data_IF_002468452856
#
_entry.id   IF_002468452856
#
_cell.length_a   1.000
_cell.length_b   1.000
_cell.length_c   1.000
_cell.angle_alpha   90.00
_cell.angle_beta   90.00
_cell.angle_gamma   90.00
#
_symmetry.space_group_name_H-M   'P 1'
#
loop_
_entity.id
_entity.type
_entity.pdbx_description
1 polymer ?
#
# COMPACT_ATOMS: atom_id res chain seq x y z
N UNK A 1 8.47 21.29 -3.02
CA UNK A 1 8.75 19.72 -2.49
C UNK A 1 9.79 19.66 -1.48
N UNK A 2 8.91 19.13 0.36
CA UNK A 2 10.32 18.77 1.17
C UNK A 2 11.11 17.54 0.38
N UNK A 3 11.92 17.48 0.75
CA UNK A 3 13.28 16.76 0.21
C UNK A 3 12.69 14.92 0.73
N UNK A 4 12.20 15.23 2.30
CA UNK A 4 11.68 14.16 3.10
C UNK A 4 10.12 13.46 2.09
N UNK A 5 9.47 13.82 1.36
CA UNK A 5 8.39 13.42 0.93
C UNK A 5 8.60 12.99 -0.56
N UNK A 6 9.56 13.51 -1.13
CA UNK A 6 9.90 13.21 -2.43
C UNK A 6 10.73 11.66 -1.77
N UNK A 7 11.24 12.04 -1.06
CA UNK A 7 12.11 10.46 -0.67
C UNK A 7 11.42 9.27 0.10
N UNK A 8 10.09 9.86 0.42
CA UNK A 8 9.28 8.80 1.07
C UNK A 8 8.60 7.96 0.08
N UNK A 9 7.80 8.84 -0.90
CA UNK A 9 7.29 8.07 -2.19
C UNK A 9 8.17 7.42 -2.68
N UNK A 10 9.42 7.61 -3.20
CA UNK A 10 10.31 6.46 -3.62
C UNK A 10 10.68 5.50 -3.11
N UNK A 11 10.59 5.95 -1.87
CA UNK A 11 11.25 4.33 -1.06
C UNK A 11 10.05 3.41 -0.56
N UNK A 12 8.97 4.08 -0.65
CA UNK A 12 7.58 3.14 -0.55
C UNK A 12 6.86 2.22 -1.63
N UNK A 13 7.49 3.47 -3.28
CA UNK A 13 7.24 2.72 -4.61
C UNK A 13 8.27 1.34 -4.36
N UNK A 14 9.79 1.44 -4.43
CA UNK A 14 10.70 0.65 -4.35
C UNK A 14 10.20 -0.51 -3.32
N UNK A 15 9.73 -0.47 -2.42
CA UNK A 15 9.55 -1.26 -1.13
C UNK A 15 8.12 -2.29 -1.52
N UNK A 16 7.20 -1.25 -2.10
CA UNK A 16 6.21 -2.31 -2.31
C UNK A 16 6.47 -2.84 -3.67
N UNK A 17 7.25 -2.53 -4.68
CA UNK A 17 7.80 -3.68 -5.76
C UNK A 17 8.07 -4.79 -5.29
N UNK A 18 9.35 -4.46 -4.29
CA UNK A 18 10.62 -5.44 -3.57
C UNK A 18 9.02 -6.91 -3.10
N UNK A 19 8.22 -6.10 -2.17
CA UNK A 19 7.33 -6.96 -1.56
C UNK A 19 6.61 -7.59 -2.38
N UNK A 20 6.01 -7.05 -3.72
CA UNK A 20 5.52 -7.84 -4.96
C UNK A 20 6.08 -9.29 -5.48
N UNK A 21 7.30 -9.06 -5.75
CA UNK A 21 8.04 -9.87 -6.80
C UNK A 21 8.36 -10.80 -5.37
N UNK A 22 8.53 -10.44 -4.04
CA UNK A 22 9.00 -11.29 -3.13
C UNK A 22 7.78 -12.48 -2.45
N UNK A 23 6.84 -11.94 -2.98
CA UNK A 23 5.23 -12.69 -2.72
C UNK A 23 5.31 -13.43 -3.77
N UNK A 24 5.24 -13.19 -5.05
CA UNK A 24 5.28 -13.96 -6.28
C UNK A 24 6.11 -15.09 -6.30
N UNK A 25 7.42 -15.19 -6.15
CA UNK A 25 8.41 -15.62 -6.13
C UNK A 25 8.48 -16.90 -4.99
N UNK A 26 7.21 -16.73 -3.82
CA UNK A 26 7.00 -18.12 -2.77
C UNK A 26 6.34 -18.08 -3.19
N UNK A 27 5.17 -17.60 -3.54
CA UNK A 27 4.29 -18.03 -4.58
C UNK A 27 4.35 -19.71 -5.45
N UNK A 28 5.01 -18.95 -6.10
CA UNK A 28 5.73 -19.97 -7.18
C UNK A 28 6.66 -21.32 -6.92
N UNK A 29 7.41 -21.15 -5.87
CA UNK A 29 8.24 -21.89 -5.04
C UNK A 29 7.84 -22.76 -4.31
N UNK A 30 7.17 -21.93 -3.43
CA UNK A 30 6.31 -22.92 -1.78
C UNK A 30 4.81 -23.13 -2.20
N UNK A 31 4.28 -22.70 -3.43
CA UNK A 31 3.13 -23.14 -3.81
C UNK A 31 1.94 -21.95 -3.23
N UNK A 32 0.43 -22.02 -3.70
CA UNK A 32 0.06 -21.18 -3.38
C UNK A 32 -0.53 -20.97 -1.45
N UNK A 33 0.06 -19.85 -1.28
CA UNK A 33 -0.25 -19.41 0.52
C UNK A 33 -1.05 -18.38 0.54
N UNK A 34 -2.17 -18.24 1.46
CA UNK A 34 -3.00 -17.49 1.96
C UNK A 34 -2.52 -16.19 2.41
N UNK A 35 -1.32 -16.22 2.79
CA UNK A 35 -0.09 -15.34 3.67
C UNK A 35 0.08 -14.48 2.70
N UNK A 36 1.02 -15.17 1.63
CA UNK A 36 1.89 -14.28 0.56
C UNK A 36 0.64 -14.01 -0.48
N UNK A 37 -0.25 -14.28 -0.51
CA UNK A 37 -1.30 -13.84 -1.27
C UNK A 37 -2.01 -12.15 -1.18
N UNK A 38 -2.06 -12.51 0.52
CA UNK A 38 -2.34 -11.64 1.26
C UNK A 38 -1.89 -10.30 1.41
N UNK A 39 -0.38 -10.75 1.68
CA UNK A 39 1.06 -9.67 1.27
C UNK A 39 1.41 -9.31 0.00
N UNK A 40 1.00 -9.92 -1.03
CA UNK A 40 0.54 -9.00 -2.32
C UNK A 40 -0.15 -8.48 -2.29
N UNK A 41 -1.60 -8.75 -1.84
CA UNK A 41 -2.88 -7.62 -1.78
C UNK A 41 -2.84 -6.45 -0.71
N UNK A 42 -1.50 -6.42 -0.30
CA UNK A 42 -1.44 -5.44 0.10
C UNK A 42 -0.27 -4.17 -0.56
N UNK A 43 0.57 -4.64 -1.19
CA UNK A 43 1.23 -4.06 -1.90
C UNK A 43 0.79 -3.70 -3.37
N UNK A 44 0.47 -4.08 -3.77
CA UNK A 44 -0.03 -3.98 -5.47
C UNK A 44 -1.19 -2.49 -5.67
N UNK A 45 -1.82 -2.33 -4.48
CA UNK A 45 -2.91 -1.34 -4.71
C UNK A 45 -2.10 -0.01 -4.44
N UNK A 46 -0.88 0.10 -3.90
CA UNK A 46 -0.21 1.10 -3.31
C UNK A 46 0.80 1.23 -4.36
N UNK A 47 1.19 0.40 -5.35
CA UNK A 47 1.92 0.28 -6.31
C UNK A 47 1.60 0.89 -7.00
N UNK A 48 0.48 -0.02 -8.03
CA UNK A 48 -0.64 0.84 -8.94
C UNK A 48 -0.89 2.11 -8.85
N UNK A 49 -1.18 2.80 -8.04
CA UNK A 49 -1.68 3.83 -7.61
C UNK A 49 -0.43 5.17 -7.56
N UNK A 50 0.55 4.61 -7.38
CA UNK A 50 2.18 5.19 -7.13
C UNK A 50 2.17 5.72 -8.77
N UNK A 51 2.45 4.33 -9.42
CA UNK A 51 2.59 3.83 -10.77
C UNK A 51 1.82 5.27 -11.47
N UNK A 52 0.47 5.19 -11.64
CA UNK A 52 -0.44 5.91 -11.97
C UNK A 52 0.02 7.47 -11.97
N UNK A 53 0.26 7.54 -10.67
CA UNK A 53 0.30 8.96 -10.73
C UNK A 53 1.80 9.53 -11.13
N UNK A 54 2.76 9.14 -11.20
CA UNK A 54 3.47 9.28 -12.10
C UNK A 54 3.25 9.28 -13.69
N UNK A 55 2.68 8.26 -13.78
CA UNK A 55 2.80 8.59 -15.52
C UNK A 55 0.73 9.46 -16.16
N UNK A 56 0.37 9.55 -15.24
CA UNK A 56 -1.01 10.38 -15.80
C UNK A 56 -0.68 11.54 -14.59
N UNK A 57 -1.33 12.91 -15.04
CA UNK A 57 -1.65 13.72 -14.69
C UNK A 57 -2.66 13.81 -14.01
N UNK A 58 -3.29 12.99 -12.92
CA UNK A 58 -4.92 12.55 -13.20
C UNK A 58 -5.28 13.26 -11.79
N UNK A 59 -6.53 14.07 -12.14
CA UNK A 59 -7.33 15.13 -11.24
C UNK A 59 -7.05 14.25 -9.69
N UNK A 60 -6.46 14.94 -8.64
CA UNK A 60 -6.71 14.22 -7.93
C UNK A 60 -8.32 13.87 -7.10
N UNK A 61 -8.93 12.93 -7.69
CA UNK A 61 -10.02 12.60 -6.89
C UNK A 61 -9.75 11.90 -5.38
N UNK A 62 -10.32 12.51 -4.47
CA UNK A 62 -9.93 12.63 -3.02
C UNK A 62 -10.67 11.24 -2.72
N UNK A 63 -11.40 10.14 -3.37
CA UNK A 63 -12.66 9.51 -3.31
C UNK A 63 -11.68 7.71 -3.06
N UNK A 64 -10.75 8.24 -3.90
CA UNK A 64 -9.77 6.67 -4.37
C UNK A 64 -8.93 5.93 -3.07
N UNK A 65 -8.98 6.74 -2.09
CA UNK A 65 -7.93 6.38 -1.02
C UNK A 65 -8.07 5.32 0.26
N UNK A 66 -9.83 5.49 0.51
CA UNK A 66 -10.35 4.90 1.57
C UNK A 66 -10.14 3.06 0.90
N UNK A 67 -11.14 3.60 -0.08
CA UNK A 67 -11.25 2.14 -0.89
C UNK A 67 -9.70 1.21 -0.99
N UNK A 68 -8.61 1.69 -1.09
CA UNK A 68 -7.29 1.08 -1.33
C UNK A 68 -7.16 0.96 0.15
N UNK A 69 -7.29 1.59 0.99
CA UNK A 69 -7.12 1.22 3.03
C UNK A 69 -7.58 0.18 2.54
N UNK A 70 -9.07 -0.08 2.57
CA UNK A 70 -10.23 -1.23 3.18
C UNK A 70 -9.76 -2.75 1.99
N UNK A 71 -8.96 -2.45 0.76
CA UNK A 71 -7.95 -3.56 0.50
C UNK A 71 -7.04 -3.90 0.81
N UNK A 72 -6.08 -2.83 1.64
CA UNK A 72 -4.58 -3.08 1.82
C UNK A 72 -5.31 -4.13 3.45
N UNK A 73 -6.40 -3.33 3.80
CA UNK A 73 -7.01 -4.56 5.37
C UNK A 73 -7.28 -6.14 5.18
N UNK A 74 -8.30 -6.18 4.25
CA UNK A 74 -7.93 -7.49 3.58
C UNK A 74 -7.36 -8.30 2.79
N UNK A 75 -6.00 -7.65 2.63
CA UNK A 75 -5.18 -8.09 2.30
C UNK A 75 -4.19 -8.69 3.77
N UNK A 76 -3.89 -7.56 4.57
CA UNK A 76 -3.48 -7.80 6.13
C UNK A 76 -4.15 -8.98 6.69
N UNK A 77 -5.41 -9.22 6.77
CA UNK A 77 -6.75 -10.36 7.34
C UNK A 77 -6.20 -11.68 6.89
N UNK A 78 -5.72 -11.52 5.47
CA UNK A 78 -5.31 -12.78 4.62
C UNK A 78 -3.81 -13.08 5.24
N UNK A 79 -3.18 -12.39 5.30
CA UNK A 79 -1.80 -12.36 5.90
C UNK A 79 -2.14 -13.34 7.41
N UNK A 80 -2.49 -12.27 8.43
CA UNK A 80 -2.95 -13.37 9.25
C UNK A 80 -3.51 -14.63 9.19
N UNK A 81 -4.74 -14.77 8.40
CA UNK A 81 -5.28 -16.07 8.49
C UNK A 81 -3.66 -17.51 7.97
N UNK A 82 -3.06 -16.88 6.79
CA UNK A 82 -1.29 -17.41 6.75
C UNK A 82 -0.80 -18.41 7.59
N UNK A 83 -0.60 -17.02 8.73
CA UNK A 83 0.26 -17.61 10.21
C UNK A 83 -0.12 -18.58 10.52
N UNK A 84 -1.82 -18.96 10.51
CA UNK A 84 -2.33 -20.33 10.98
C UNK A 84 -1.98 -21.72 10.08
N UNK A 85 -2.14 -21.48 8.84
CA UNK A 85 -2.49 -21.99 7.59
C UNK A 85 -1.30 -22.57 6.90
N UNK A 86 0.03 -21.68 6.99
CA UNK A 86 1.06 -21.18 6.14
C UNK A 86 2.21 -21.55 7.16
N UNK A 87 2.64 -22.91 7.87
CA UNK A 87 3.45 -22.98 8.62
C UNK A 87 4.35 -23.71 7.85
N UNK A 88 5.90 -22.86 7.73
CA UNK A 88 6.91 -21.75 8.94
C UNK A 88 6.63 -20.38 8.39
N UNK A 89 6.20 -20.13 7.16
CA UNK A 89 6.60 -18.67 6.91
C UNK A 89 5.47 -17.74 7.09
N UNK A 90 4.43 -17.83 7.32
CA UNK A 90 3.25 -17.14 7.63
C UNK A 90 3.33 -15.65 8.28
N UNK A 91 4.51 -16.09 9.51
CA UNK A 91 4.90 -14.80 9.94
C UNK A 91 5.17 -13.64 9.37
N UNK A 92 6.33 -14.28 8.42
CA UNK A 92 6.75 -12.70 7.77
C UNK A 92 6.06 -12.57 6.66
N UNK A 93 5.16 -13.17 5.99
CA UNK A 93 4.13 -12.53 5.45
C UNK A 93 2.90 -11.47 6.03
N UNK A 94 3.02 -11.84 7.29
CA UNK A 94 2.20 -11.10 8.35
C UNK A 94 2.94 -9.41 8.72
N UNK A 95 4.28 -9.65 9.33
CA UNK A 95 4.80 -8.69 9.22
C UNK A 95 5.45 -7.50 8.03
N UNK A 96 5.38 -8.40 6.72
CA UNK A 96 5.59 -7.41 5.67
C UNK A 96 4.38 -6.92 5.12
N UNK A 97 2.95 -7.46 5.08
CA UNK A 97 1.48 -6.69 5.26
C UNK A 97 1.30 -5.65 5.88
N UNK A 98 1.88 -5.97 7.46
CA UNK A 98 1.53 -4.93 8.29
C UNK A 98 2.24 -4.12 7.99
N UNK A 99 3.52 -3.83 7.34
CA UNK A 99 4.66 -2.99 6.77
C UNK A 99 3.74 -2.17 6.05
N UNK A 100 3.49 -2.51 5.57
CA UNK A 100 2.48 -2.33 4.01
C UNK A 100 1.33 -1.49 4.26
N UNK A 101 0.61 -2.13 5.42
CA UNK A 101 -0.36 -0.96 5.79
C UNK A 101 0.00 0.05 6.54
N UNK A 102 1.49 -0.27 7.39
CA UNK A 102 1.42 0.99 7.62
C UNK A 102 2.21 2.21 7.00
N UNK A 103 2.74 1.99 6.01
CA UNK A 103 3.22 2.56 4.69
C UNK A 103 2.29 3.24 4.21
N UNK A 104 1.27 2.83 3.70
CA UNK A 104 0.31 3.02 2.93
C UNK A 104 -0.68 4.16 4.26
N UNK A 105 -1.13 3.52 5.33
CA UNK A 105 -1.66 4.63 6.35
C UNK A 105 -0.74 6.16 6.42
N UNK A 106 0.23 6.42 5.96
CA UNK A 106 1.81 7.05 6.15
C UNK A 106 1.34 8.23 5.08
N UNK A 107 0.95 7.07 4.30
CA UNK A 107 1.41 7.79 2.69
C UNK A 107 -0.51 9.02 2.68
N UNK A 108 -1.46 8.16 3.18
CA UNK A 108 -2.71 8.68 2.82
C UNK A 108 -2.83 9.64 4.39
N UNK A 109 -2.97 9.60 5.25
CA UNK A 109 -2.80 10.69 6.51
C UNK A 109 -1.89 12.03 6.52
N UNK A 110 -0.30 11.61 6.23
CA UNK A 110 0.68 12.42 5.77
C UNK A 110 1.08 12.81 4.96
N UNK A 111 1.19 12.29 3.75
CA UNK A 111 1.47 12.79 2.55
C UNK A 111 0.29 13.41 1.42
N UNK A 112 -0.63 12.60 1.81
CA UNK A 112 -1.52 12.90 1.07
C UNK A 112 -2.44 14.31 1.60
N UNK A 113 -3.18 14.30 2.84
CA UNK A 113 -3.98 15.35 3.34
C UNK A 113 -3.03 16.68 3.21
N UNK A 114 -1.32 16.53 3.24
CA UNK A 114 -0.74 18.14 3.53
C UNK A 114 -0.67 19.02 2.56
N UNK A 115 -1.38 18.86 0.91
CA UNK A 115 -1.27 19.18 0.02
C UNK A 115 -3.08 19.52 -0.64
N UNK A 116 -3.91 19.58 0.33
CA UNK A 116 -4.92 20.72 -0.03
C UNK A 116 -5.00 22.18 0.72
N UNK A 117 -4.66 23.08 -0.27
CA UNK A 117 -4.89 24.31 0.01
C UNK A 117 -6.47 24.46 0.34
N UNK A 118 -6.24 25.37 1.38
CA UNK A 118 -7.73 25.67 2.42
C UNK A 118 -8.15 26.52 0.51
N UNK A 119 -9.29 26.03 0.27
CA UNK A 119 -10.53 26.18 -0.38
C UNK A 119 -10.99 27.89 0.21
N UNK A 120 -10.05 29.15 -0.13
CA UNK A 120 -10.71 30.39 0.35
C UNK A 120 -12.31 30.43 -0.25
N UNK A 121 -12.50 29.91 -0.65
CA UNK A 121 -13.92 30.28 -1.75
C UNK A 121 -15.46 29.64 -1.14
N UNK A 122 -15.31 29.33 0.21
CA UNK A 122 -16.03 29.62 1.34
C UNK A 122 -16.68 30.69 1.84
N UNK A 123 -15.98 31.91 1.27
CA UNK A 123 -16.02 33.43 1.93
C UNK A 123 -16.71 34.00 0.73
N UNK A 124 -18.34 33.48 0.42
CA UNK A 124 -19.04 34.19 -0.40
C UNK A 124 -19.79 33.71 -0.41
N UNK A 125 -21.08 34.34 0.23
CA UNK A 125 -22.52 33.93 0.32
C UNK A 125 -22.94 33.56 1.68
#
# INVERSE_FOLDING_TARGET
MNRLKSFFISALTTVSIIIIVWAVFRLVQDGISVGWVGTALTALPIALYLANLYRFTTARTSRNLTGMVAIVAIGVLLAAVGTVTDTPQGGLALFLAVGMMLGTLLYVFWYSRLERPLNQTLVAG
#
